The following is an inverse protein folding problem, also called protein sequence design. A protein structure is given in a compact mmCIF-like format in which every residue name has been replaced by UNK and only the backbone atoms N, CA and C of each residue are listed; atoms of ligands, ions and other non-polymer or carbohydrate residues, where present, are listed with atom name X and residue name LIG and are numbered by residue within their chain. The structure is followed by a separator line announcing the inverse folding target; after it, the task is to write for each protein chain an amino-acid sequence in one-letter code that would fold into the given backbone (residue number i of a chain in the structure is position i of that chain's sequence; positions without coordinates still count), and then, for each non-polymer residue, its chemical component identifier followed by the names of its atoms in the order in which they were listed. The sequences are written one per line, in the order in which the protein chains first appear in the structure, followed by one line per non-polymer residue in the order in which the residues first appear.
data_IF_980977436448
#
_entry.id   IF_980977436448
#
_cell.length_a   1.000
_cell.length_b   1.000
_cell.length_c   1.000
_cell.angle_alpha   90.00
_cell.angle_beta   90.00
_cell.angle_gamma   90.00
#
_symmetry.space_group_name_H-M   'P 1'
#
loop_
_entity.id
_entity.type
_entity.pdbx_description
1 polymer ?
#
# COMPACT_ATOMS: atom_id res chain seq x y z
N UNK A 1 -21.31 33.72 -5.71
CA UNK A 1 -20.95 32.92 -6.49
C UNK A 1 -19.62 32.00 -6.39
N UNK A 2 -19.57 31.13 -5.80
CA UNK A 2 -18.21 30.77 -5.42
C UNK A 2 -18.32 29.06 -5.33
N UNK A 3 -19.38 28.27 -6.41
CA UNK A 3 -19.52 26.96 -6.21
C UNK A 3 -19.12 26.06 -7.26
N UNK A 4 -17.84 26.50 -7.88
CA UNK A 4 -17.51 25.74 -9.15
C UNK A 4 -15.96 25.00 -8.92
N UNK A 5 -15.01 25.45 -7.91
CA UNK A 5 -13.86 25.08 -8.05
C UNK A 5 -13.43 23.59 -7.67
N UNK A 6 -14.42 22.75 -6.05
CA UNK A 6 -14.24 21.64 -5.69
C UNK A 6 -14.60 19.91 -6.35
N UNK A 7 -15.18 20.42 -7.79
CA UNK A 7 -15.54 19.21 -8.51
C UNK A 7 -14.52 18.89 -9.41
N UNK A 8 -13.83 19.89 -10.28
CA UNK A 8 -12.82 19.78 -11.44
C UNK A 8 -11.18 19.94 -10.97
N UNK A 9 -10.92 19.86 -9.41
CA UNK A 9 -9.54 19.62 -8.81
C UNK A 9 -9.62 17.89 -8.28
N UNK A 10 -10.98 17.29 -8.38
CA UNK A 10 -11.33 16.22 -7.68
C UNK A 10 -11.55 14.87 -8.75
N UNK A 11 -11.56 15.32 -10.39
CA UNK A 11 -11.86 14.26 -11.28
C UNK A 11 -10.38 14.32 -11.42
N UNK A 12 -9.33 14.82 -11.21
CA UNK A 12 -7.56 14.86 -11.80
C UNK A 12 -6.91 14.30 -11.04
N UNK A 13 -7.53 13.41 -10.02
CA UNK A 13 -7.23 12.89 -9.02
C UNK A 13 -7.37 10.89 -9.14
N UNK A 14 -8.43 10.45 -10.56
CA UNK A 14 -8.21 8.99 -11.16
C UNK A 14 -7.80 8.51 -12.01
N UNK A 15 -6.56 9.27 -11.85
CA UNK A 15 -5.51 8.27 -12.68
C UNK A 15 -4.80 6.77 -11.74
N UNK A 16 -4.99 5.80 -12.75
CA UNK A 16 -4.14 4.31 -12.13
C UNK A 16 -3.07 4.51 -13.05
N UNK A 17 -1.70 3.96 -12.38
CA UNK A 17 -1.07 3.40 -13.32
C UNK A 17 -0.39 2.14 -13.36
N UNK A 18 -0.78 1.16 -13.92
CA UNK A 18 0.08 -0.08 -14.40
C UNK A 18 2.01 0.06 -14.55
N UNK A 19 2.66 -0.64 -13.79
CA UNK A 19 4.15 -0.69 -13.55
C UNK A 19 4.12 -2.20 -14.28
N UNK A 20 5.21 -2.42 -14.94
CA UNK A 20 5.02 -4.10 -16.00
C UNK A 20 6.86 -3.75 -16.32
N UNK A 21 7.48 -4.96 -15.78
CA UNK A 21 8.79 -5.51 -16.86
C UNK A 21 8.77 -6.48 -17.65
N UNK A 22 7.58 -7.22 -17.61
CA UNK A 22 7.50 -8.59 -18.61
C UNK A 22 7.85 -9.52 -18.24
N UNK A 23 7.44 -9.67 -16.59
CA UNK A 23 7.69 -11.31 -15.92
C UNK A 23 6.42 -11.85 -16.09
N UNK A 24 5.86 -13.08 -16.59
CA UNK A 24 4.60 -13.81 -16.29
C UNK A 24 4.06 -13.66 -15.23
N UNK A 25 4.49 -13.45 -13.88
CA UNK A 25 3.45 -13.20 -12.29
C UNK A 25 2.81 -11.75 -12.76
N UNK A 26 3.00 -10.75 -13.62
CA UNK A 26 2.36 -9.86 -13.93
C UNK A 26 0.75 -10.19 -15.09
N UNK A 27 0.49 -11.20 -15.80
CA UNK A 27 -0.44 -11.52 -16.08
C UNK A 27 -2.09 -11.50 -15.47
N UNK A 28 -1.40 -11.36 -14.11
CA UNK A 28 -2.64 -11.03 -12.69
C UNK A 28 -3.26 -10.01 -12.74
N UNK A 29 -1.90 -8.65 -12.96
CA UNK A 29 -1.63 -7.15 -12.96
C UNK A 29 -2.50 -6.76 -14.50
N UNK A 30 -2.31 -7.37 -15.36
CA UNK A 30 -2.85 -7.43 -16.98
C UNK A 30 -4.07 -7.48 -16.78
N UNK A 31 -4.85 -8.43 -16.24
CA UNK A 31 -6.42 -8.17 -16.00
C UNK A 31 -6.95 -7.33 -15.14
N UNK A 32 -6.06 -6.87 -13.67
CA UNK A 32 -6.88 -6.00 -13.33
C UNK A 32 -7.01 -4.63 -13.90
N UNK A 33 -6.02 -4.79 -14.55
CA UNK A 33 -5.46 -3.09 -15.52
C UNK A 33 -6.63 -3.16 -16.35
N UNK A 34 -6.85 -4.39 -17.31
CA UNK A 34 -8.22 -3.96 -18.31
C UNK A 34 -9.62 -3.64 -17.53
N UNK A 35 -10.22 -4.45 -16.45
CA UNK A 35 -10.66 -3.90 -15.45
C UNK A 35 -11.01 -2.73 -14.91
N UNK A 36 -9.88 -1.93 -14.78
CA UNK A 36 -9.91 -0.17 -14.33
C UNK A 36 -9.93 0.50 -15.65
N UNK A 37 -9.45 -0.27 -16.68
CA UNK A 37 -9.53 1.02 -17.93
C UNK A 37 -11.35 0.57 -18.79
N UNK A 38 -11.71 0.07 -18.29
CA UNK A 38 -13.44 0.04 -18.37
C UNK A 38 -14.17 0.40 -17.17
N UNK A 39 -13.80 1.03 -16.45
CA UNK A 39 -14.33 1.84 -15.13
C UNK A 39 -14.23 3.28 -15.61
N UNK A 40 -15.46 3.98 -15.90
CA UNK A 40 -15.76 5.38 -16.22
C UNK A 40 -15.59 6.40 -15.51
N UNK A 41 -14.80 7.02 -15.63
CA UNK A 41 -13.71 8.04 -15.17
C UNK A 41 -12.85 7.95 -14.52
N UNK A 42 -12.16 6.37 -14.94
CA UNK A 42 -10.83 6.02 -13.99
C UNK A 42 -9.83 6.56 -15.49
N UNK A 43 -8.97 7.18 -15.60
CA UNK A 43 -7.72 7.29 -15.84
C UNK A 43 -6.38 6.15 -15.75
N UNK A 44 -6.64 5.56 -16.90
CA UNK A 44 -5.45 4.24 -16.54
C UNK A 44 -4.55 4.21 -17.85
N UNK A 45 -3.57 4.02 -17.37
CA UNK A 45 -1.89 3.98 -18.32
C UNK A 45 -1.42 2.62 -17.61
N UNK A 46 -0.67 1.74 -18.89
CA UNK A 46 0.16 1.27 -18.72
C UNK A 46 1.67 1.66 -18.89
N UNK A 47 2.90 1.48 -18.35
CA UNK A 47 4.38 1.76 -18.51
C UNK A 47 5.13 0.11 -18.25
N UNK A 48 5.69 -0.02 -19.24
CA UNK A 48 6.29 -1.16 -19.44
C UNK A 48 8.13 -0.76 -19.32
N UNK A 49 8.63 -1.33 -18.14
CA UNK A 49 9.76 -0.97 -18.05
C UNK A 49 10.90 -1.36 -18.80
N UNK A 50 11.66 -0.41 -20.16
CA UNK A 50 11.89 -0.89 -21.11
C UNK A 50 13.87 -1.31 -20.67
N UNK A 51 14.11 -2.08 -19.65
CA UNK A 51 15.29 -2.77 -19.34
C UNK A 51 15.12 -4.11 -20.21
N UNK A 52 16.34 -4.79 -20.36
CA UNK A 52 16.87 -5.96 -20.93
C UNK A 52 15.34 -6.86 -21.33
N UNK A 53 15.05 -7.94 -22.01
CA UNK A 53 14.27 -7.90 -22.37
C UNK A 53 14.14 -9.23 -21.21
N UNK A 54 12.90 -9.83 -20.45
CA UNK A 54 12.40 -11.00 -19.63
C UNK A 54 12.05 -12.06 -20.42
N UNK A 55 12.16 -13.23 -20.26
CA UNK A 55 11.16 -14.49 -20.54
C UNK A 55 9.86 -14.31 -20.88
N UNK A 56 9.34 -12.86 -19.89
CA UNK A 56 7.75 -13.48 -20.06
C UNK A 56 7.44 -11.99 -21.22
N UNK A 57 8.10 -11.26 -21.81
CA UNK A 57 7.72 -9.85 -22.15
C UNK A 57 7.01 -10.58 -23.67
N UNK A 58 6.80 -11.47 -24.50
CA UNK A 58 6.39 -11.57 -25.67
C UNK A 58 4.90 -11.84 -24.86
N UNK A 59 4.54 -12.69 -24.15
CA UNK A 59 3.42 -13.00 -23.06
C UNK A 59 2.82 -12.16 -22.26
N UNK A 60 3.24 -11.47 -22.09
CA UNK A 60 2.82 -9.91 -21.27
C UNK A 60 2.57 -9.13 -22.46
N UNK A 61 3.17 -9.05 -23.48
CA UNK A 61 2.46 -7.57 -24.53
C UNK A 61 1.47 -8.49 -25.25
N UNK A 62 1.50 -9.85 -25.52
CA UNK A 62 0.32 -10.69 -26.27
C UNK A 62 -0.75 -10.47 -25.12
N UNK A 63 -0.99 -10.92 -24.14
CA UNK A 63 -2.04 -10.72 -22.91
C UNK A 63 -2.23 -9.21 -22.57
N UNK A 64 -1.04 -7.75 -23.00
CA UNK A 64 -2.38 -6.74 -22.73
C UNK A 64 -2.97 -6.22 -23.79
N UNK A 65 -2.98 -6.62 -24.76
CA UNK A 65 -4.17 -7.32 -26.39
C UNK A 65 -4.99 -6.22 -26.16
N UNK A 66 -4.65 -4.56 -25.71
CA UNK A 66 -5.54 -3.32 -26.25
C UNK A 66 -4.92 -2.58 -24.84
N UNK A 67 -4.43 -2.78 -24.18
CA UNK A 67 -3.97 -1.38 -22.97
C UNK A 67 -2.61 -0.79 -23.93
N UNK A 68 -2.54 0.27 -23.87
CA UNK A 68 -1.33 1.05 -24.54
C UNK A 68 -0.19 1.78 -23.64
N UNK A 69 0.80 -0.24 -23.85
CA UNK A 69 2.05 -0.03 -23.40
C UNK A 69 2.87 0.89 -23.49
N UNK A 70 3.04 1.91 -22.58
CA UNK A 70 4.50 2.88 -22.91
C UNK A 70 5.93 2.21 -22.58
N UNK A 71 6.70 2.41 -23.51
CA UNK A 71 7.77 1.35 -23.11
C UNK A 71 8.82 2.78 -22.78
N UNK A 72 9.19 2.56 -20.99
CA UNK A 72 9.46 3.50 -20.90
C UNK A 72 11.02 3.44 -20.10
N UNK A 73 12.60 3.89 -20.31
CA UNK A 73 13.35 3.42 -19.61
C UNK A 73 13.01 4.10 -18.17
N UNK A 74 14.45 4.27 -17.17
CA UNK A 74 14.27 4.41 -15.67
C UNK A 74 13.90 5.90 -15.48
N UNK A 75 14.90 7.20 -16.63
CA UNK A 75 14.69 8.41 -16.05
C UNK A 75 12.88 8.71 -16.41
N UNK A 76 12.39 8.46 -17.48
CA UNK A 76 11.84 8.95 -17.95
C UNK A 76 10.11 8.28 -16.79
N UNK A 77 10.37 7.15 -16.51
CA UNK A 77 9.24 5.97 -15.92
C UNK A 77 9.10 7.29 -14.60
N UNK A 78 10.59 7.45 -14.00
CA UNK A 78 10.44 8.56 -12.58
C UNK A 78 9.65 9.69 -12.88
N UNK A 79 10.31 10.34 -13.82
CA UNK A 79 9.42 11.48 -14.67
C UNK A 79 8.03 11.64 -14.66
N UNK A 80 7.50 10.24 -15.30
CA UNK A 80 5.93 10.03 -15.69
C UNK A 80 5.23 10.18 -14.15
N UNK A 81 6.36 8.93 -13.43
CA UNK A 81 5.76 8.48 -11.63
C UNK A 81 5.32 10.01 -11.29
N UNK A 82 6.34 11.07 -10.84
CA UNK A 82 5.87 12.35 -10.28
C UNK A 82 4.81 13.39 -10.49
N UNK A 83 3.72 12.88 -11.46
CA UNK A 83 2.94 13.45 -12.04
C UNK A 83 1.52 12.90 -11.11
N UNK A 84 0.56 13.97 -10.94
CA UNK A 84 -0.53 13.66 -10.15
C UNK A 84 -1.23 12.42 -10.37
N UNK A 85 -1.45 11.55 -9.81
CA UNK A 85 -2.00 10.14 -9.59
C UNK A 85 -2.80 9.42 -8.12
N UNK A 86 -3.97 8.34 -8.57
CA UNK A 86 -4.01 8.39 -7.05
C UNK A 86 -3.71 6.90 -6.59
N UNK A 87 -3.12 6.45 -7.71
CA UNK A 87 -2.45 4.55 -7.41
C UNK A 87 -1.40 4.29 -8.23
N UNK A 88 -1.04 3.49 -7.72
CA UNK A 88 0.32 2.57 -8.67
C UNK A 88 0.27 0.90 -8.24
N UNK A 89 0.30 0.18 -9.60
CA UNK A 89 -0.45 -1.19 -9.72
C UNK A 89 0.86 -1.66 -9.83
N UNK A 90 1.54 -2.78 -8.91
CA UNK A 90 3.19 -3.78 -9.53
C UNK A 90 2.58 -5.04 -8.85
N UNK A 91 3.55 -5.95 -9.77
CA UNK A 91 3.33 -7.19 -9.21
C UNK A 91 4.69 -7.13 -8.55
N UNK A 92 4.36 -8.70 -7.22
CA UNK A 92 4.98 -8.72 -6.47
C UNK A 92 7.17 -8.81 -6.32
N UNK A 93 7.04 -9.48 -7.34
CA UNK A 93 8.66 -9.51 -8.36
C UNK A 93 9.33 -8.41 -8.78
N UNK A 94 8.12 -7.11 -9.49
CA UNK A 94 8.72 -5.95 -9.74
C UNK A 94 8.66 -5.08 -8.65
N UNK A 95 7.67 -5.26 -7.71
CA UNK A 95 7.95 -4.47 -6.53
C UNK A 95 9.65 -4.02 -5.42
N UNK A 96 9.67 -5.95 -5.25
CA UNK A 96 10.92 -6.25 -4.65
C UNK A 96 11.69 -5.80 -5.35
N UNK A 97 12.20 -5.71 -6.13
CA UNK A 97 13.84 -5.41 -7.08
C UNK A 97 13.52 -4.01 -7.64
N UNK A 98 12.44 -2.87 -7.53
CA UNK A 98 12.68 -1.58 -8.48
C UNK A 98 11.98 -0.72 -7.37
N UNK A 99 10.79 -1.40 -6.23
CA UNK A 99 10.08 -0.54 -5.57
C UNK A 99 10.83 0.94 -4.55
N UNK A 100 11.98 0.67 -4.47
CA UNK A 100 12.97 1.11 -3.53
C UNK A 100 13.80 2.39 -4.37
N UNK A 101 13.82 2.08 -6.02
CA UNK A 101 14.25 3.12 -6.50
C UNK A 101 13.05 3.51 -6.89
N UNK A 102 11.96 3.57 -6.83
CA UNK A 102 10.50 3.99 -7.74
C UNK A 102 10.21 5.39 -6.36
N UNK A 103 10.72 4.95 -5.08
CA UNK A 103 9.92 5.19 -3.77
C UNK A 103 10.11 6.68 -3.75
N UNK A 104 11.00 7.24 -4.00
CA UNK A 104 11.17 8.83 -4.50
C UNK A 104 9.97 9.66 -5.43
N UNK A 105 9.88 8.86 -6.46
CA UNK A 105 8.59 9.10 -7.37
C UNK A 105 7.56 8.81 -6.86
N UNK A 106 7.48 8.05 -5.86
CA UNK A 106 5.69 8.01 -5.25
C UNK A 106 5.17 8.64 -3.92
N UNK A 107 6.02 9.90 -3.34
CA UNK A 107 5.74 10.21 -2.44
C UNK A 107 4.05 10.58 -2.21
N UNK A 108 3.74 10.91 -2.67
CA UNK A 108 2.00 10.64 -2.74
C UNK A 108 1.22 10.23 -3.38
N UNK A 109 1.73 9.04 -4.00
CA UNK A 109 0.82 7.84 -4.71
C UNK A 109 0.66 6.45 -3.83
N UNK A 110 -0.59 6.13 -3.84
CA UNK A 110 -0.53 4.87 -3.35
C UNK A 110 -0.19 3.39 -4.49
N UNK A 111 0.48 2.66 -3.71
CA UNK A 111 0.62 1.47 -4.08
C UNK A 111 0.09 0.39 -3.97
N UNK A 112 -0.29 -0.46 -4.52
CA UNK A 112 -1.32 -1.48 -4.47
C UNK A 112 -0.33 -2.27 -5.15
N UNK A 113 0.40 -3.39 -4.38
CA UNK A 113 1.30 -4.78 -4.39
C UNK A 113 -0.08 -5.58 -4.61
N UNK A 114 0.02 -6.28 -5.98
CA UNK A 114 -1.01 -7.46 -6.67
C UNK A 114 -0.44 -8.67 -6.36
N UNK A 115 -1.22 -9.48 -5.58
CA UNK A 115 -0.56 -11.25 -5.70
C UNK A 115 -1.50 -11.57 -6.11
N UNK A 116 -2.71 -11.54 -5.58
CA UNK A 116 -3.89 -12.68 -5.72
C UNK A 116 -5.04 -11.66 -7.15
N UNK A 117 -4.91 -10.40 -7.37
CA UNK A 117 -5.87 -9.48 -8.26
C UNK A 117 -7.23 -9.76 -7.83
N UNK A 118 -7.67 -10.15 -6.79
CA UNK A 118 -9.14 -10.20 -6.77
C UNK A 118 -10.37 -9.19 -6.88
N UNK A 119 -11.35 -9.81 -7.53
CA UNK A 119 -12.14 -9.13 -8.16
C UNK A 119 -12.79 -8.22 -6.79
N UNK A 120 -13.07 -8.66 -5.82
CA UNK A 120 -13.67 -8.44 -4.52
C UNK A 120 -12.77 -8.27 -3.45
N UNK A 121 -12.80 -7.34 -2.24
CA UNK A 121 -12.22 -7.25 -1.38
C UNK A 121 -13.07 -7.40 -0.06
N UNK A 122 -13.39 -9.03 0.35
CA UNK A 122 -14.16 -9.23 1.72
C UNK A 122 -13.60 -9.13 3.37
N UNK A 123 -12.35 -9.00 3.24
CA UNK A 123 -11.43 -9.16 4.70
C UNK A 123 -10.46 -8.06 4.50
N UNK A 124 -10.62 -6.91 4.99
CA UNK A 124 -9.45 -6.24 5.00
C UNK A 124 -9.10 -5.90 6.43
N UNK A 125 -7.56 -5.63 6.49
CA UNK A 125 -6.65 -5.91 7.82
C UNK A 125 -6.05 -4.46 7.28
N UNK A 126 -6.14 -3.68 8.36
CA UNK A 126 -5.62 -2.05 8.37
C UNK A 126 -3.75 -2.26 9.67
N UNK A 127 -3.49 -2.19 9.48
CA UNK A 127 -1.98 -1.69 10.17
C UNK A 127 -1.83 -0.45 10.92
N UNK A 128 -1.89 -0.30 11.49
CA UNK A 128 -1.32 1.08 12.19
C UNK A 128 -0.50 0.91 13.56
N UNK A 129 0.36 1.82 13.66
CA UNK A 129 1.07 2.05 14.74
C UNK A 129 0.64 2.89 15.80
N UNK A 130 -0.72 3.92 15.68
CA UNK A 130 -0.66 4.72 16.79
C UNK A 130 -2.60 5.02 16.09
N UNK A 131 -3.54 5.28 17.32
CA UNK A 131 -4.88 5.62 16.92
C UNK A 131 -5.04 6.79 15.32
N UNK A 132 -4.00 7.66 15.22
CA UNK A 132 -4.68 9.15 14.47
C UNK A 132 -4.24 8.27 13.12
N UNK A 133 -3.08 7.16 13.12
CA UNK A 133 -2.91 6.59 11.67
C UNK A 133 -3.94 5.36 11.22
N UNK A 134 -4.38 5.14 12.32
CA UNK A 134 -5.34 3.83 11.75
C UNK A 134 -7.19 4.61 11.26
N UNK A 135 -7.26 5.61 11.74
CA UNK A 135 -8.43 6.42 11.43
C UNK A 135 -7.90 7.74 10.02
N UNK A 136 -7.27 8.00 9.87
CA UNK A 136 -6.50 8.34 8.66
C UNK A 136 -6.76 7.10 7.59
N UNK A 137 -6.33 6.02 7.34
CA UNK A 137 -6.58 5.36 6.53
C UNK A 137 -7.84 4.49 6.04
N UNK A 138 -8.37 4.55 7.32
CA UNK A 138 -9.92 4.27 7.44
C UNK A 138 -10.29 5.33 6.66
N UNK A 139 -10.32 6.69 7.12
CA UNK A 139 -10.84 7.46 5.96
C UNK A 139 -10.40 7.29 4.18
N UNK A 140 -9.10 7.36 4.48
CA UNK A 140 -8.83 7.21 2.87
C UNK A 140 -9.92 6.17 2.02
N UNK A 141 -9.90 4.75 3.15
CA UNK A 141 -10.60 3.67 2.70
C UNK A 141 -12.20 4.14 2.33
N UNK A 142 -12.65 4.69 2.67
CA UNK A 142 -13.92 5.28 2.68
C UNK A 142 -14.55 5.83 1.53
N UNK A 143 -13.53 6.61 0.80
CA UNK A 143 -13.58 6.79 -0.58
C UNK A 143 -12.99 6.30 -1.63
N UNK A 144 -13.18 4.73 -1.26
CA UNK A 144 -12.92 3.34 -2.36
C UNK A 144 -14.09 2.52 -2.40
N UNK A 145 -15.17 2.95 -2.97
CA UNK A 145 -16.62 2.31 -3.65
C UNK A 145 -16.38 0.60 -3.53
N UNK A 146 -14.99 -0.09 -4.04
CA UNK A 146 -14.88 -1.44 -4.02
C UNK A 146 -14.50 -1.92 -2.67
N UNK A 147 -14.33 -1.01 -1.90
CA UNK A 147 -14.14 -1.48 -0.51
C UNK A 147 -15.69 -1.95 0.23
N UNK A 148 -16.76 -1.27 -0.13
CA UNK A 148 -18.37 -0.88 0.74
C UNK A 148 -18.23 -2.35 0.64
N UNK A 149 -18.51 -2.91 2.49
CA UNK A 149 -19.23 -3.48 3.24
C UNK A 149 -18.07 -4.70 3.17
N UNK A 150 -16.96 -4.74 2.84
CA UNK A 150 -15.58 -5.56 3.33
C UNK A 150 -15.60 -5.21 4.84
N UNK A 151 -15.50 -6.46 5.80
CA UNK A 151 -14.92 -6.66 6.80
C UNK A 151 -13.67 -6.15 7.17
N UNK A 152 -13.59 -4.90 8.15
CA UNK A 152 -12.33 -4.33 8.75
C UNK A 152 -12.41 -4.75 9.85
N UNK A 153 -11.19 -5.12 9.84
CA UNK A 153 -10.13 -5.09 11.23
C UNK A 153 -8.88 -4.52 10.87
N UNK A 154 -8.67 -3.62 11.81
CA UNK A 154 -7.47 -2.64 12.24
C UNK A 154 -6.59 -3.51 13.35
N UNK A 155 -5.60 -3.51 13.35
CA UNK A 155 -4.69 -3.87 14.06
C UNK A 155 -3.62 -2.56 14.88
N UNK A 156 -4.10 -2.11 15.73
CA UNK A 156 -2.69 -1.20 15.97
C UNK A 156 -1.89 -1.58 17.22
N UNK A 157 -0.64 -1.80 16.44
CA UNK A 157 0.99 -2.60 17.10
C UNK A 157 1.66 -1.84 18.32
N UNK A 158 1.61 -1.75 19.49
CA UNK A 158 2.51 -1.18 20.60
C UNK A 158 3.52 -1.75 20.98
N UNK A 159 4.64 -1.31 20.34
CA UNK A 159 5.52 -1.91 20.80
C UNK A 159 5.94 -1.76 22.31
N UNK A 160 6.59 -3.17 22.52
CA UNK A 160 6.77 -2.99 24.16
C UNK A 160 8.51 -2.26 24.38
N UNK A 161 8.43 -2.05 25.68
CA UNK A 161 9.51 -0.95 25.66
C UNK A 161 10.90 -1.93 25.26
N UNK A 162 12.06 -1.08 24.94
CA UNK A 162 13.26 -2.12 25.16
C UNK A 162 13.26 -2.83 26.50
N UNK A 163 14.16 -3.64 26.30
CA UNK A 163 14.81 -4.73 27.42
C UNK A 163 15.38 -3.87 28.57
N UNK A 164 16.10 -2.89 28.30
CA UNK A 164 17.07 -2.04 28.99
C UNK A 164 16.03 -1.02 30.16
N UNK A 165 14.81 -0.84 29.38
CA UNK A 165 13.58 -0.22 30.28
C UNK A 165 12.90 -1.20 30.91
N UNK A 166 12.68 -2.45 30.30
CA UNK A 166 11.79 -2.78 31.18
C UNK A 166 13.01 -3.46 32.56
N UNK A 167 14.58 -3.53 32.28
CA UNK A 167 14.86 -3.96 33.50
C UNK A 167 15.35 -2.75 34.83
N UNK A 168 15.16 -0.99 34.09
CA UNK A 168 15.15 -0.09 35.20
C UNK A 168 13.83 -0.13 35.50
N UNK A 169 12.69 -0.51 35.06
CA UNK A 169 11.12 -0.24 35.78
C UNK A 169 11.36 -2.08 36.70
N UNK A 170 11.57 -2.88 36.52
CA UNK A 170 11.84 -4.05 37.37
C UNK A 170 12.48 -3.43 38.35
N UNK A 171 14.03 -2.71 38.16
CA UNK A 171 14.84 -2.60 39.40
C UNK A 171 14.56 -1.95 40.30
N UNK A 172 13.81 -0.76 39.70
CA UNK A 172 12.58 -0.10 40.70
C UNK A 172 11.11 -0.13 41.21
N UNK A 173 10.85 -1.57 40.53
CA UNK A 173 9.73 -2.25 41.63
C UNK A 173 8.59 -1.50 40.77
N UNK A 174 8.56 -0.98 39.61
CA UNK A 174 7.07 -0.26 38.91
C UNK A 174 6.88 -1.27 38.01
N UNK A 175 5.94 -1.76 38.00
CA UNK A 175 4.74 -3.01 36.79
C UNK A 175 4.93 -2.35 35.51
N UNK A 176 5.39 -2.96 34.61
CA UNK A 176 4.94 -2.77 33.21
C UNK A 176 3.54 -3.34 32.68
N UNK A 177 2.80 -1.88 32.62
CA UNK A 177 0.93 -2.26 32.23
C UNK A 177 1.14 -1.99 30.87
N UNK A 178 1.00 -3.01 29.85
CA UNK A 178 0.80 -2.77 28.54
C UNK A 178 -0.44 -1.75 28.36
N UNK A 179 -0.08 -0.78 26.76
CA UNK A 179 -1.17 0.41 26.84
C UNK A 179 -2.51 -0.34 26.34
N UNK A 180 -3.55 0.06 26.80
CA UNK A 180 -4.65 -0.30 26.48
C UNK A 180 -4.98 0.22 25.32
N UNK A 181 -4.56 1.26 24.71
CA UNK A 181 -4.99 1.41 23.37
C UNK A 181 -6.07 2.63 23.92
N UNK A 182 -6.27 3.28 22.12
CA UNK A 182 -6.92 4.42 22.72
C UNK A 182 -8.76 4.24 22.35
N UNK A 183 -9.45 4.34 22.79
CA UNK A 183 -11.05 4.12 21.92
C UNK A 183 -10.68 4.71 20.49
N UNK A 184 -11.55 3.27 19.43
CA UNK A 184 -11.24 3.77 18.41
C UNK A 184 -12.82 4.34 17.63
N UNK A 185 -12.60 4.99 16.85
CA UNK A 185 -14.58 5.62 16.41
C UNK A 185 -15.45 4.19 16.44
N UNK A 186 -16.44 4.48 16.38
CA UNK A 186 -17.60 3.39 16.41
C UNK A 186 -17.99 2.83 15.17
N UNK A 187 -16.98 3.45 14.04
CA UNK A 187 -17.78 2.68 12.72
C UNK A 187 -15.81 2.32 12.36
N UNK A 188 -15.15 2.25 12.77
CA UNK A 188 -13.94 1.81 12.44
C UNK A 188 -13.71 0.11 12.09
N UNK A 189 -15.01 -0.61 12.70
CA UNK A 189 -15.00 -2.12 12.55
C UNK A 189 -14.32 -2.83 14.20
N UNK A 190 -13.61 -3.83 13.68
CA UNK A 190 -13.18 -4.41 14.74
C UNK A 190 -11.64 -3.88 15.05
N UNK A 191 -11.35 -3.13 16.18
CA UNK A 191 -9.96 -2.63 16.83
C UNK A 191 -9.06 -3.72 17.41
N UNK A 192 -8.52 -3.85 17.02
CA UNK A 192 -7.25 -4.62 17.86
C UNK A 192 -5.81 -4.24 18.52
N UNK A 193 -6.20 -3.99 19.39
CA UNK A 193 -4.95 -3.82 20.33
C UNK A 193 -4.00 -4.48 20.87
N UNK A 194 -2.36 -4.91 19.74
CA UNK A 194 -1.32 -5.84 20.31
C UNK A 194 -0.37 -5.10 20.67
N UNK A 195 0.18 -5.31 22.10
CA UNK A 195 1.32 -4.90 22.84
C UNK A 195 2.69 -5.94 22.28
N UNK A 196 2.74 -5.60 21.18
CA UNK A 196 4.35 -6.45 20.73
C UNK A 196 4.45 -5.79 19.30
N UNK A 197 6.19 -5.98 18.95
CA UNK A 197 6.72 -5.28 17.55
C UNK A 197 5.88 -5.52 16.37
N UNK A 198 5.35 -4.09 15.58
CA UNK A 198 4.24 -4.08 14.48
C UNK A 198 4.75 -5.43 13.45
N UNK A 199 5.72 -5.47 12.90
CA UNK A 199 6.04 -7.04 12.28
C UNK A 199 5.36 -8.14 12.39
N UNK A 200 5.54 -8.42 14.04
CA UNK A 200 4.84 -9.69 14.55
C UNK A 200 3.47 -9.38 14.44
N UNK A 201 2.50 -8.70 15.01
CA UNK A 201 1.72 -7.86 15.63
C UNK A 201 0.30 -8.28 13.67
N UNK A 202 1.48 -7.88 12.76
CA UNK A 202 0.97 -7.88 11.35
C UNK A 202 0.46 -9.38 10.97
N UNK A 203 1.85 -9.63 10.77
CA UNK A 203 1.72 -11.39 10.19
C UNK A 203 1.18 -12.37 11.26
N UNK A 204 1.11 -12.01 12.58
CA UNK A 204 0.23 -13.27 13.28
C UNK A 204 -1.81 -12.86 13.18
N UNK A 205 -1.74 -11.32 13.25
CA UNK A 205 -3.13 -11.29 12.76
C UNK A 205 -3.27 -11.43 10.81
N UNK A 206 -1.99 -11.69 9.98
CA UNK A 206 -2.45 -11.90 8.71
C UNK A 206 -2.56 -13.43 8.95
N UNK A 207 -2.23 -14.00 9.68
CA UNK A 207 -2.18 -15.48 9.53
C UNK A 207 -3.86 -15.84 10.01
N UNK A 208 -4.14 -15.18 11.63
CA UNK A 208 -5.77 -15.39 12.13
C UNK A 208 -6.54 -14.86 11.27
N UNK A 209 -6.46 -13.84 10.60
CA UNK A 209 -7.96 -13.22 9.91
C UNK A 209 -7.70 -13.85 8.29
N UNK A 210 -6.64 -14.00 7.85
CA UNK A 210 -6.77 -14.42 6.31
C UNK A 210 -7.46 -13.64 5.29
N UNK A 211 -6.67 -12.20 5.48
CA UNK A 211 -6.72 -11.02 5.15
C UNK A 211 -7.03 -10.96 3.27
N UNK A 212 -7.91 -10.68 2.36
CA UNK A 212 -7.79 -10.33 1.06
C UNK A 212 -6.79 -9.29 0.30
N UNK A 213 -6.81 -8.27 1.49
CA UNK A 213 -6.02 -6.81 1.45
C UNK A 213 -5.73 -6.70 2.74
N UNK A 214 -4.08 -6.24 2.99
CA UNK A 214 -3.65 -5.51 3.94
C UNK A 214 -3.27 -3.84 3.53
N UNK A 215 -3.77 -3.22 4.39
CA UNK A 215 -3.56 -1.76 4.42
C UNK A 215 -2.57 -1.32 5.26
N UNK A 216 -1.60 -0.60 4.85
CA UNK A 216 -0.27 0.14 5.89
C UNK A 216 0.09 1.71 5.08
N UNK A 217 -0.18 2.43 6.23
CA UNK A 217 0.39 3.59 5.62
C UNK A 217 1.89 3.93 5.57
N UNK A 218 2.10 4.22 5.07
CA UNK A 218 3.93 4.98 4.61
C UNK A 218 3.59 6.48 5.25
N UNK A 219 4.95 7.39 5.63
CA UNK A 219 5.26 8.54 5.47
C UNK A 219 5.84 8.91 4.36
N UNK A 220 6.01 9.86 3.82
CA UNK A 220 6.61 10.88 3.25
C UNK A 220 7.84 11.01 3.79
N UNK A 221 8.61 10.27 4.30
CA UNK A 221 10.00 10.80 4.92
C UNK A 221 10.96 12.04 3.65
N UNK A 222 10.81 12.67 4.05
CA UNK A 222 11.16 14.01 4.00
C UNK A 222 12.73 14.41 3.85
N UNK A 223 13.38 13.36 4.54
CA UNK A 223 14.95 13.10 4.85
C UNK A 223 15.47 12.25 3.42
N UNK A 224 16.33 12.36 3.40
CA UNK A 224 17.47 12.06 2.06
C UNK A 224 17.98 10.64 3.16
N UNK A 225 17.39 9.51 3.02
CA UNK A 225 18.26 8.19 4.32
C UNK A 225 19.19 7.77 3.43
N UNK A 226 20.36 7.67 4.87
CA UNK A 226 21.32 7.16 3.92
C UNK A 226 21.61 5.81 4.45
N UNK A 227 21.24 5.34 4.08
CA UNK A 227 21.28 3.46 4.97
C UNK A 227 20.59 2.64 4.26
N UNK A 228 20.65 1.25 3.92
CA UNK A 228 19.55 0.23 3.46
C UNK A 228 18.29 -0.61 4.49
N UNK A 229 18.91 0.03 6.16
CA UNK A 229 18.10 -0.47 7.38
C UNK A 229 17.25 0.34 7.32
N UNK A 230 16.74 1.93 6.88
CA UNK A 230 15.74 2.42 7.04
C UNK A 230 14.82 2.66 6.32
N UNK A 231 14.54 1.48 5.74
CA UNK A 231 12.96 1.10 4.76
C UNK A 231 11.67 1.10 5.46
N UNK A 232 10.87 2.03 5.40
CA UNK A 232 9.72 1.97 6.14
C UNK A 232 9.00 0.32 6.24
N UNK A 233 8.54 0.28 7.63
CA UNK A 233 8.16 -1.00 8.02
C UNK A 233 7.30 -1.97 7.12
N UNK A 234 6.41 -0.41 6.26
CA UNK A 234 5.18 -1.18 5.16
C UNK A 234 5.77 -1.41 3.79
N UNK A 235 7.11 -0.72 3.53
CA UNK A 235 7.98 -1.50 2.64
C UNK A 235 7.93 -2.95 3.01
N UNK A 236 8.77 -3.06 4.04
CA UNK A 236 9.48 -4.52 4.37
C UNK A 236 8.29 -5.58 4.16
N UNK A 237 6.90 -5.37 5.32
CA UNK A 237 5.85 -6.16 5.08
C UNK A 237 5.38 -6.63 3.40
N UNK A 238 5.41 -5.24 2.99
CA UNK A 238 4.84 -5.80 1.53
C UNK A 238 5.24 -6.71 0.39
N UNK A 239 6.28 -6.84 1.02
CA UNK A 239 7.27 -7.52 0.32
C UNK A 239 6.95 -9.06 1.00
N UNK A 240 6.57 -9.15 2.34
CA UNK A 240 7.08 -10.63 2.78
C UNK A 240 5.15 -11.36 2.83
N UNK A 241 4.05 -10.36 2.85
CA UNK A 241 3.18 -10.72 3.47
C UNK A 241 2.52 -11.50 2.17
N UNK A 242 1.59 -12.50 2.33
CA UNK A 242 1.32 -13.49 1.38
C UNK A 242 -0.20 -13.03 0.67
N UNK A 243 -0.48 -12.00 0.93
CA UNK A 243 -1.93 -11.39 0.40
C UNK A 243 -1.62 -10.04 0.03
N UNK A 244 -2.51 -9.48 -1.01
CA UNK A 244 -2.21 -8.50 -1.82
C UNK A 244 -2.07 -6.98 -0.76
N UNK A 245 -1.24 -5.91 -0.80
CA UNK A 245 -0.75 -4.94 0.39
C UNK A 245 -1.33 -3.75 -0.39
N UNK A 246 -1.74 -2.62 -0.21
CA UNK A 246 -2.14 -1.31 -0.47
C UNK A 246 -1.27 -0.65 0.41
N UNK A 247 -0.20 0.27 0.01
CA UNK A 247 0.35 1.16 1.12
C UNK A 247 -0.50 2.74 0.40
N UNK A 248 -0.44 3.35 1.48
CA UNK A 248 -0.85 4.35 1.56
C UNK A 248 -0.04 5.67 1.87
N UNK A 249 0.00 6.97 1.34
CA UNK A 249 0.63 7.93 1.82
C UNK A 249 -0.05 8.66 2.91
N UNK A 250 0.61 9.04 3.72
CA UNK A 250 -0.02 9.92 5.29
C UNK A 250 0.83 11.33 5.05
N UNK A 251 -0.28 12.20 5.86
CA UNK A 251 0.08 13.51 6.31
C UNK A 251 0.83 14.26 4.73
N UNK A 252 -0.40 13.71 3.99
CA UNK A 252 -0.43 14.48 2.35
C UNK A 252 -1.22 16.07 2.86
#
# INVERSE_FOLDING_TARGET
MLTGQTAETRSRRRRVTLLLEGDVSELMLLRVGERARSEPGLEFDACLLADDPRPGLELVTAFAGGLDLRRLGWPALQEELRKPRQAVFVAPPFWRRHGRALWPALGTTAVYVCRRGRDRVERLLVGADCLPTGVELLGWLDHVPRLDGADRTVVQAIPPPPSWAMTMLAAGGVPYLPAAGEEPPADAGRWLVRNQRPERALCEACLDFAPDLVVLGWHAHSLPLPAPFLHSLAWRLSLRLPTDVLLVPLGA
#
